data_IF_325302785105
#
_entry.id   IF_325302785105
#
_cell.length_a   1.000
_cell.length_b   1.000
_cell.length_c   1.000
_cell.angle_alpha   90.00
_cell.angle_beta   90.00
_cell.angle_gamma   90.00
#
_symmetry.space_group_name_H-M   'P 1'
#
loop_
_entity.id
_entity.type
_entity.pdbx_description
1 polymer ?
#
# COMPACT_ATOMS: atom_id res chain seq x y z
N UNK A 1 -48.81 8.73 30.37
CA UNK A 1 -47.82 7.68 30.78
C UNK A 1 -46.94 7.93 31.98
N UNK A 2 -46.29 9.26 31.42
CA UNK A 2 -44.99 10.15 32.12
C UNK A 2 -44.85 9.72 33.52
N UNK A 3 -46.63 10.01 34.32
CA UNK A 3 -46.93 10.25 35.69
C UNK A 3 -47.10 8.82 36.45
N UNK A 4 -48.20 8.46 35.79
CA UNK A 4 -48.95 6.90 35.73
C UNK A 4 -48.30 5.43 35.38
N UNK A 5 -47.57 5.67 34.45
CA UNK A 5 -46.77 4.52 33.33
C UNK A 5 -46.33 3.22 34.60
N UNK A 6 -45.59 3.62 35.41
CA UNK A 6 -44.67 2.61 36.47
C UNK A 6 -46.07 1.90 37.55
N UNK A 7 -47.32 2.39 37.96
CA UNK A 7 -48.50 1.67 38.53
C UNK A 7 -48.94 1.21 37.71
N UNK A 8 -49.64 1.68 36.54
CA UNK A 8 -49.87 0.83 35.39
C UNK A 8 -49.24 -0.45 34.76
N UNK A 9 -48.34 0.04 34.55
CA UNK A 9 -46.89 -1.54 34.24
C UNK A 9 -46.80 -2.44 35.46
N UNK A 10 -47.11 -2.12 36.63
CA UNK A 10 -46.95 -2.94 38.08
C UNK A 10 -48.30 -3.65 38.07
N UNK A 11 -49.93 -3.03 37.70
CA UNK A 11 -50.88 -3.83 37.89
C UNK A 11 -51.36 -4.03 36.56
N UNK A 12 -51.15 -3.53 35.50
CA UNK A 12 -51.79 -4.61 34.23
C UNK A 12 -50.59 -4.28 32.74
N UNK A 13 -49.67 -5.52 33.17
CA UNK A 13 -48.37 -5.19 32.35
C UNK A 13 -48.85 -5.09 30.91
N UNK A 14 -49.54 -6.23 30.38
CA UNK A 14 -49.99 -6.26 29.05
C UNK A 14 -50.23 -5.49 28.13
N UNK A 15 -51.42 -4.72 28.91
CA UNK A 15 -52.58 -3.70 28.35
C UNK A 15 -51.26 -2.17 28.23
N UNK A 16 -50.65 -2.39 29.54
CA UNK A 16 -49.73 -1.24 29.59
C UNK A 16 -48.95 -1.29 28.45
N UNK A 17 -48.40 -2.41 28.07
CA UNK A 17 -47.16 -2.19 26.73
C UNK A 17 -48.10 -2.43 25.32
N UNK A 18 -49.13 -2.91 25.23
CA UNK A 18 -49.97 -2.58 23.81
C UNK A 18 -50.25 -0.96 23.78
N UNK A 19 -50.57 -0.70 25.00
CA UNK A 19 -50.95 1.18 24.71
C UNK A 19 -49.88 1.92 24.51
N UNK A 20 -48.25 1.50 25.18
CA UNK A 20 -47.30 2.48 24.73
C UNK A 20 -46.78 1.78 23.62
N UNK A 21 -47.15 0.65 22.87
CA UNK A 21 -46.74 0.50 21.23
C UNK A 21 -47.53 0.83 20.29
N UNK A 22 -48.63 1.66 21.03
CA UNK A 22 -49.46 1.79 20.38
C UNK A 22 -49.67 3.85 19.81
N UNK A 23 -49.07 4.45 21.41
CA UNK A 23 -48.55 5.80 21.20
C UNK A 23 -47.41 5.74 20.75
N UNK A 24 -46.42 4.88 20.49
CA UNK A 24 -45.29 5.40 19.38
C UNK A 24 -45.10 4.93 17.78
N UNK A 25 -46.34 4.33 17.73
CA UNK A 25 -46.41 4.12 15.98
C UNK A 25 -47.71 4.53 15.33
N UNK A 26 -48.79 4.38 16.07
CA UNK A 26 -50.16 4.14 15.20
C UNK A 26 -50.57 5.21 15.98
N UNK A 27 -50.40 6.43 16.69
CA UNK A 27 -50.98 7.01 17.44
C UNK A 27 -51.88 8.20 16.38
N UNK A 28 -53.25 8.47 16.10
CA UNK A 28 -53.63 9.43 15.78
C UNK A 28 -54.27 10.21 16.70
N UNK A 29 -54.12 10.99 16.88
CA UNK A 29 -55.10 12.14 18.16
C UNK A 29 -56.43 12.24 17.12
N UNK A 30 -57.51 12.09 17.69
CA UNK A 30 -58.45 12.62 17.19
C UNK A 30 -58.86 14.19 17.39
N UNK A 31 -58.42 14.85 15.79
CA UNK A 31 -58.71 16.18 15.92
C UNK A 31 -59.51 16.62 14.95
N UNK A 32 -60.60 16.67 15.43
CA UNK A 32 -62.01 16.85 14.79
C UNK A 32 -61.78 18.53 14.61
N UNK A 33 -61.35 19.05 13.77
CA UNK A 33 -60.81 19.84 13.23
C UNK A 33 -59.93 21.21 13.21
N UNK A 34 -58.80 20.09 11.97
CA UNK A 34 -57.85 21.41 11.71
C UNK A 34 -57.42 20.75 10.34
N UNK A 35 -57.39 21.29 8.96
CA UNK A 35 -57.60 20.81 7.80
C UNK A 35 -56.37 20.40 7.25
N UNK A 36 -56.46 19.38 6.11
CA UNK A 36 -55.18 19.31 5.09
C UNK A 36 -53.65 20.46 5.23
N UNK A 37 -52.96 19.51 6.26
CA UNK A 37 -51.39 19.49 5.88
C UNK A 37 -51.01 18.23 6.50
N UNK A 38 -50.07 17.46 5.79
CA UNK A 38 -49.41 16.10 6.37
C UNK A 38 -48.17 16.68 7.12
N UNK A 39 -48.94 16.69 8.90
CA UNK A 39 -47.77 16.95 9.75
C UNK A 39 -47.29 16.07 10.17
N UNK A 40 -45.95 15.54 10.36
CA UNK A 40 -44.87 14.88 10.62
C UNK A 40 -45.91 14.24 12.08
N UNK A 41 -46.33 13.09 12.31
CA UNK A 41 -46.69 12.36 12.96
C UNK A 41 -46.32 12.91 14.55
N UNK A 42 -47.20 12.76 15.72
CA UNK A 42 -47.18 13.51 16.76
C UNK A 42 -47.14 11.84 17.70
N UNK A 43 -45.47 11.26 17.14
CA UNK A 43 -45.30 10.08 17.69
C UNK A 43 -45.08 10.33 19.27
N UNK A 44 -44.99 9.87 20.29
CA UNK A 44 -44.09 9.58 21.26
C UNK A 44 -42.83 9.50 21.44
N UNK A 45 -41.74 9.82 21.84
CA UNK A 45 -40.20 9.30 21.61
C UNK A 45 -40.45 7.66 22.88
N UNK A 46 -40.32 6.93 22.37
CA UNK A 46 -40.21 5.44 22.49
C UNK A 46 -39.33 5.47 24.12
N UNK A 47 -38.19 5.81 23.92
CA UNK A 47 -36.68 5.84 24.42
C UNK A 47 -37.53 6.18 25.93
N UNK A 48 -38.46 7.56 25.95
CA UNK A 48 -38.51 7.94 27.53
C UNK A 48 -39.26 7.11 28.10
N UNK A 49 -39.52 5.98 27.49
CA UNK A 49 -40.55 5.02 28.66
C UNK A 49 -40.13 3.83 28.77
N UNK A 50 -38.79 3.78 28.37
CA UNK A 50 -37.96 2.78 29.01
C UNK A 50 -37.78 2.44 30.26
N UNK A 51 -37.89 3.54 31.46
CA UNK A 51 -37.85 3.27 32.43
C UNK A 51 -39.29 3.29 33.43
N UNK A 52 -39.76 3.21 32.33
CA UNK A 52 -41.56 2.74 32.77
C UNK A 52 -41.88 0.91 33.18
N UNK A 53 -40.77 0.46 32.17
CA UNK A 53 -40.71 -1.08 32.43
C UNK A 53 -39.46 -1.68 33.90
N UNK A 54 -38.73 -1.03 34.55
CA UNK A 54 -37.69 -1.29 34.96
C UNK A 54 -37.90 -2.34 36.00
N UNK A 55 -38.87 -3.00 36.30
CA UNK A 55 -39.06 -4.53 36.88
C UNK A 55 -40.26 -5.10 35.99
N UNK A 56 -40.16 -5.32 34.92
CA UNK A 56 -41.05 -5.97 33.95
C UNK A 56 -39.98 -6.22 32.76
N UNK A 57 -39.38 -7.11 32.70
CA UNK A 57 -38.01 -7.26 31.51
C UNK A 57 -38.86 -7.86 29.99
N UNK A 58 -39.70 -9.10 30.79
CA UNK A 58 -40.65 -9.29 29.68
C UNK A 58 -41.29 -8.51 28.67
N UNK A 59 -42.13 -7.54 29.49
CA UNK A 59 -42.98 -6.68 28.54
C UNK A 59 -41.96 -5.55 27.82
N UNK A 60 -40.77 -5.16 28.70
CA UNK A 60 -39.81 -4.48 27.84
C UNK A 60 -38.97 -5.20 26.56
N UNK A 61 -38.73 -6.62 26.82
CA UNK A 61 -38.54 -6.96 25.35
C UNK A 61 -39.49 -6.59 24.34
N UNK A 62 -40.81 -7.12 24.62
CA UNK A 62 -41.84 -6.94 23.66
C UNK A 62 -42.23 -6.10 23.39
N UNK A 63 -41.91 -4.76 24.28
CA UNK A 63 -41.78 -3.54 23.63
C UNK A 63 -41.00 -3.21 22.52
N UNK A 64 -40.12 -3.12 23.07
CA UNK A 64 -38.61 -2.80 22.02
C UNK A 64 -38.31 -3.60 20.76
N UNK A 65 -38.39 -4.92 21.35
CA UNK A 65 -38.65 -5.92 19.53
C UNK A 65 -39.70 -5.03 18.71
N UNK A 66 -40.57 -4.64 19.10
CA UNK A 66 -41.86 -4.22 18.31
C UNK A 66 -41.79 -3.32 18.02
N UNK A 67 -40.33 -2.52 18.69
CA UNK A 67 -40.12 -0.81 17.97
C UNK A 67 -39.19 -0.74 16.83
N UNK A 68 -38.12 -2.07 17.20
CA UNK A 68 -37.23 -2.46 16.25
C UNK A 68 -37.91 -3.02 14.88
N UNK A 69 -39.08 -3.61 14.74
CA UNK A 69 -39.43 -4.11 13.61
C UNK A 69 -40.51 -2.86 12.96
N UNK A 70 -41.21 -1.96 13.56
CA UNK A 70 -42.25 -1.17 12.96
C UNK A 70 -41.81 0.21 12.67
N UNK A 71 -40.51 0.42 13.58
CA UNK A 71 -39.83 1.93 13.29
C UNK A 71 -38.65 1.52 12.74
N UNK A 72 -38.16 1.33 11.99
CA UNK A 72 -36.58 1.47 11.37
C UNK A 72 -35.62 2.30 11.93
N UNK A 73 -36.26 3.88 12.25
CA UNK A 73 -36.04 5.46 13.10
C UNK A 73 -35.94 5.21 14.25
N UNK A 74 -36.05 4.20 14.71
CA UNK A 74 -35.97 4.54 16.32
C UNK A 74 -34.74 4.48 17.05
N UNK A 75 -35.07 5.79 18.51
CA UNK A 75 -33.99 6.31 18.89
C UNK A 75 -33.07 5.04 19.12
N UNK A 76 -31.81 5.73 19.26
CA UNK A 76 -30.14 4.56 19.53
C UNK A 76 -30.86 4.06 20.97
N UNK A 77 -30.97 4.64 21.76
CA UNK A 77 -31.45 3.81 23.25
C UNK A 77 -32.40 2.55 23.44
N UNK A 78 -33.08 2.57 22.60
CA UNK A 78 -34.20 1.57 21.98
C UNK A 78 -33.40 0.00 21.43
N UNK A 79 -32.07 0.41 20.88
CA UNK A 79 -31.53 -0.99 20.36
C UNK A 79 -30.11 -1.07 21.13
N UNK A 80 -29.71 0.00 21.68
CA UNK A 80 -29.07 -0.54 23.09
C UNK A 80 -29.56 -1.20 23.92
N UNK A 81 -30.73 -1.10 24.45
CA UNK A 81 -30.81 -1.61 25.78
C UNK A 81 -31.80 -3.03 25.40
N UNK A 82 -32.11 -2.73 23.82
CA UNK A 82 -32.73 -4.18 23.30
C UNK A 82 -31.17 -5.05 23.11
N UNK A 83 -29.75 -4.58 23.10
CA UNK A 83 -28.28 -5.23 22.66
C UNK A 83 -28.51 -5.83 24.26
N UNK A 84 -28.47 -4.95 25.12
CA UNK A 84 -27.98 -5.05 26.95
C UNK A 84 -29.22 -6.06 27.30
N UNK A 85 -30.31 -5.98 27.09
CA UNK A 85 -31.49 -7.37 27.09
C UNK A 85 -30.87 -8.77 26.82
N UNK A 86 -30.76 -8.56 25.45
CA UNK A 86 -30.22 -9.97 24.68
C UNK A 86 -29.32 -10.30 25.64
N UNK A 87 -27.99 -9.64 25.40
CA UNK A 87 -26.86 -10.00 26.50
C UNK A 87 -26.89 -10.55 27.98
N UNK A 88 -27.74 -10.35 28.53
CA UNK A 88 -27.94 -10.79 29.56
C UNK A 88 -29.45 -11.70 29.91
N UNK A 89 -30.24 -11.85 28.88
CA UNK A 89 -30.52 -12.99 29.12
C UNK A 89 -29.57 -14.26 28.54
N UNK A 90 -28.82 -13.76 27.67
CA UNK A 90 -27.87 -14.98 26.88
C UNK A 90 -27.02 -15.26 28.12
N UNK A 91 -27.02 -14.87 29.04
CA UNK A 91 -25.18 -14.64 29.99
C UNK A 91 -26.14 -15.57 31.08
N UNK A 92 -27.48 -15.14 31.50
CA UNK A 92 -27.76 -15.90 32.35
C UNK A 92 -28.77 -17.33 31.62
N UNK A 93 -28.74 -17.91 30.55
CA UNK A 93 -29.17 -18.22 30.16
C UNK A 93 -28.70 -19.85 30.03
N UNK A 94 -29.12 -20.99 30.28
CA UNK A 94 -28.06 -22.12 30.97
C UNK A 94 -28.49 -23.72 30.10
N UNK A 95 -29.59 -23.76 29.25
CA UNK A 95 -30.05 -24.71 28.19
C UNK A 95 -28.93 -24.39 26.96
N UNK A 96 -28.37 -24.64 26.70
CA UNK A 96 -27.83 -24.65 25.19
C UNK A 96 -28.40 -24.71 24.19
N UNK A 97 -29.48 -25.28 24.20
CA UNK A 97 -29.93 -24.83 22.82
C UNK A 97 -30.59 -23.44 22.40
N UNK A 98 -31.45 -23.00 24.01
CA UNK A 98 -31.42 -21.70 23.95
C UNK A 98 -30.77 -20.59 23.83
N UNK A 99 -29.76 -20.89 24.40
CA UNK A 99 -28.26 -20.04 24.36
C UNK A 99 -27.99 -19.86 23.45
N UNK A 100 -28.24 -20.73 22.02
CA UNK A 100 -27.67 -20.73 20.67
C UNK A 100 -28.78 -19.84 20.07
N UNK A 101 -29.89 -20.24 19.85
CA UNK A 101 -31.10 -18.95 19.84
C UNK A 101 -30.68 -17.19 20.12
N UNK A 102 -30.55 -17.64 21.37
CA UNK A 102 -30.10 -15.98 21.93
C UNK A 102 -29.42 -15.20 21.59
N UNK A 103 -28.02 -16.34 21.61
CA UNK A 103 -26.49 -16.06 20.67
C UNK A 103 -26.79 -15.27 19.21
N UNK A 104 -27.81 -16.21 18.87
CA UNK A 104 -27.64 -16.14 17.10
C UNK A 104 -28.48 -14.53 16.83
N UNK A 105 -29.88 -14.30 17.64
CA UNK A 105 -30.57 -12.92 18.02
C UNK A 105 -29.97 -11.94 18.11
N UNK A 106 -28.70 -11.87 19.64
CA UNK A 106 -27.65 -11.03 19.69
C UNK A 106 -26.71 -10.46 18.11
N UNK A 107 -26.28 -11.41 17.83
CA UNK A 107 -25.00 -11.48 16.72
C UNK A 107 -25.76 -10.69 15.02
N UNK A 108 -27.47 -11.58 14.57
CA UNK A 108 -28.30 -10.30 14.25
C UNK A 108 -28.22 -8.72 14.43
N UNK A 109 -28.79 -8.87 15.36
CA UNK A 109 -28.85 -7.12 15.89
C UNK A 109 -27.82 -6.43 15.57
N UNK A 110 -26.43 -7.33 16.31
CA UNK A 110 -25.40 -5.94 15.61
C UNK A 110 -24.99 -5.86 13.97
N UNK A 111 -25.39 -7.34 13.33
CA UNK A 111 -25.37 -7.30 11.70
C UNK A 111 -26.32 -6.71 11.53
N UNK A 112 -26.99 -5.75 11.91
CA UNK A 112 -28.16 -4.64 11.24
C UNK A 112 -27.92 -3.44 10.88
N UNK A 113 -26.40 -3.34 11.53
CA UNK A 113 -25.95 -1.83 11.06
C UNK A 113 -26.44 -0.88 12.02
N UNK A 114 -26.99 -0.94 12.68
CA UNK A 114 -27.65 0.17 13.63
C UNK A 114 -26.72 0.42 14.86
N UNK A 115 -25.66 -0.22 14.98
CA UNK A 115 -24.41 0.47 16.14
C UNK A 115 -23.08 1.18 15.13
N UNK A 116 -22.99 1.69 13.66
CA UNK A 116 -22.25 2.11 13.27
C UNK A 116 -21.75 3.54 13.57
N UNK A 117 -22.88 4.31 14.29
CA UNK A 117 -22.12 5.89 15.07
C UNK A 117 -22.13 5.09 16.23
N UNK A 118 -22.64 3.84 16.93
CA UNK A 118 -22.29 4.04 18.19
C UNK A 118 -21.95 2.75 18.67
N UNK A 119 -20.25 2.79 18.13
CA UNK A 119 -19.54 1.76 17.98
C UNK A 119 -18.87 1.54 19.70
N UNK A 120 -18.25 2.35 19.76
CA UNK A 120 -17.51 2.29 21.40
C UNK A 120 -18.84 1.52 22.69
N UNK A 121 -20.08 2.11 22.63
CA UNK A 121 -21.22 1.54 23.56
C UNK A 121 -21.47 0.51 23.18
N UNK A 122 -21.84 -0.34 21.92
CA UNK A 122 -22.22 -1.32 21.42
C UNK A 122 -21.02 -2.72 22.02
N UNK A 123 -19.26 -1.63 21.92
CA UNK A 123 -18.50 -3.09 22.56
C UNK A 123 -18.33 -3.40 23.86
N UNK A 124 -18.24 -2.28 24.19
CA UNK A 124 -18.59 -1.78 25.84
C UNK A 124 -19.94 -2.70 26.81
N UNK A 125 -20.41 -2.91 25.92
CA UNK A 125 -21.72 -3.87 26.17
C UNK A 125 -21.41 -4.82 26.00
N UNK A 126 -20.62 -5.53 24.65
CA UNK A 126 -20.04 -6.64 24.34
C UNK A 126 -19.49 -7.49 25.54
N UNK A 127 -18.52 -6.42 25.64
CA UNK A 127 -17.07 -6.38 26.41
C UNK A 127 -17.35 -7.23 28.21
N UNK A 128 -18.92 -6.28 28.63
CA UNK A 128 -19.35 -6.11 29.85
C UNK A 128 -19.96 -7.75 29.89
N UNK A 129 -20.77 -8.49 28.75
CA UNK A 129 -21.39 -9.60 28.81
C UNK A 129 -20.21 -10.74 28.48
N UNK A 130 -19.21 -10.64 28.92
CA UNK A 130 -18.08 -12.14 27.82
C UNK A 130 -18.51 -11.91 26.31
N UNK A 131 -19.10 -11.56 25.65
CA UNK A 131 -19.80 -11.83 24.28
C UNK A 131 -18.78 -11.60 23.56
N UNK A 132 -17.70 -12.75 23.43
CA UNK A 132 -16.59 -13.08 22.33
C UNK A 132 -16.97 -12.67 21.07
N UNK A 133 -17.72 -13.53 20.19
CA UNK A 133 -18.24 -13.31 18.96
C UNK A 133 -18.82 -11.70 18.27
N UNK A 134 -19.52 -11.01 19.24
CA UNK A 134 -19.45 -10.07 19.32
C UNK A 134 -18.61 -9.16 19.62
N UNK A 135 -17.54 -8.87 19.97
CA UNK A 135 -16.66 -8.39 20.38
C UNK A 135 -15.54 -8.21 18.74
N UNK A 136 -15.54 -9.85 18.77
CA UNK A 136 -15.08 -10.02 17.57
C UNK A 136 -15.39 -9.19 16.14
N UNK A 137 -16.84 -9.14 15.86
CA UNK A 137 -17.44 -8.98 14.94
C UNK A 137 -17.50 -7.34 15.04
N UNK A 138 -17.34 -6.62 16.57
CA UNK A 138 -17.41 -5.09 16.31
C UNK A 138 -15.91 -4.98 15.38
N UNK A 139 -15.04 -5.59 16.22
CA UNK A 139 -13.53 -5.52 15.74
C UNK A 139 -13.35 -5.56 13.93
N UNK A 140 -14.00 -6.13 13.60
CA UNK A 140 -13.63 -6.59 11.73
C UNK A 140 -14.60 -5.35 11.39
N UNK A 141 -15.72 -4.82 11.96
CA UNK A 141 -16.66 -3.68 11.17
C UNK A 141 -15.75 -2.75 11.57
N UNK A 142 -15.11 -2.41 12.48
CA UNK A 142 -14.38 -1.08 12.96
C UNK A 142 -12.85 -1.55 12.44
N UNK A 143 -12.29 -2.47 11.94
CA UNK A 143 -11.45 -2.73 10.67
C UNK A 143 -10.23 -2.58 11.97
N UNK A 144 -9.93 -2.72 13.27
CA UNK A 144 -9.62 -2.76 14.31
C UNK A 144 -9.19 -4.17 14.26
N UNK A 145 -7.84 -4.59 13.57
CA UNK A 145 -7.43 -5.72 13.36
C UNK A 145 -6.41 -6.49 14.39
N UNK A 146 -5.50 -5.47 15.45
CA UNK A 146 -4.53 -5.12 15.58
C UNK A 146 -5.27 -5.77 17.07
N UNK A 147 -6.70 -5.43 17.16
CA UNK A 147 -7.35 -6.11 19.02
C UNK A 147 -7.71 -7.35 18.07
N UNK A 148 -8.33 -7.72 17.39
CA UNK A 148 -8.73 -9.44 16.86
C UNK A 148 -7.48 -10.37 17.15
N UNK A 149 -6.20 -9.83 16.87
CA UNK A 149 -4.94 -10.16 17.03
C UNK A 149 -4.55 -10.38 17.86
N UNK A 150 -5.05 -9.15 18.91
CA UNK A 150 -4.38 -9.90 20.66
C UNK A 150 -5.37 -10.43 21.28
N UNK A 151 -6.73 -10.51 20.95
CA UNK A 151 -7.38 -11.40 21.46
C UNK A 151 -7.24 -12.58 21.09
N UNK A 152 -6.93 -13.21 19.73
CA UNK A 152 -6.47 -14.41 19.77
C UNK A 152 -5.40 -15.24 20.46
N UNK A 153 -4.19 -13.98 20.29
CA UNK A 153 -3.30 -14.41 21.30
C UNK A 153 -3.29 -14.53 22.58
N UNK A 154 -4.25 -14.14 23.36
CA UNK A 154 -4.30 -13.86 24.71
C UNK A 154 -5.53 -15.26 24.86
N UNK A 155 -6.28 -15.52 24.28
CA UNK A 155 -6.46 -17.20 23.95
C UNK A 155 -6.13 -18.23 23.76
N UNK A 156 -4.57 -18.03 22.96
CA UNK A 156 -3.60 -19.05 22.76
C UNK A 156 -4.35 -19.81 21.78
N UNK A 157 -4.84 -18.93 20.50
CA UNK A 157 -5.54 -19.43 19.26
C UNK A 157 -4.86 -19.20 18.12
N UNK A 158 -3.71 -20.29 17.98
CA UNK A 158 -2.78 -19.98 17.04
C UNK A 158 -3.10 -19.82 15.43
N UNK A 159 -4.27 -21.72 15.42
CA UNK A 159 -4.74 -21.40 14.05
C UNK A 159 -5.09 -20.22 13.70
N UNK A 160 -6.15 -19.07 14.76
CA UNK A 160 -6.54 -18.18 14.40
C UNK A 160 -5.90 -17.16 13.99
N UNK A 161 -4.87 -16.92 14.65
CA UNK A 161 -3.82 -15.57 14.57
C UNK A 161 -3.35 -15.99 13.01
N UNK A 162 -2.67 -16.79 12.45
CA UNK A 162 -2.99 -17.37 10.93
C UNK A 162 -3.57 -16.84 10.26
N UNK A 163 -5.13 -17.30 10.28
CA UNK A 163 -5.76 -17.12 9.71
C UNK A 163 -6.79 -15.39 9.78
N UNK A 164 -6.37 -14.95 10.64
CA UNK A 164 -6.16 -13.27 10.57
C UNK A 164 -5.29 -12.98 9.90
N UNK A 165 -3.67 -13.29 9.82
CA UNK A 165 -2.95 -12.75 8.95
C UNK A 165 -2.93 -12.86 7.49
N UNK A 166 -3.39 -14.29 7.28
CA UNK A 166 -3.76 -14.46 5.73
C UNK A 166 -5.09 -13.67 5.40
N UNK A 167 -5.79 -13.14 5.96
CA UNK A 167 -7.21 -12.44 5.75
C UNK A 167 -6.98 -11.01 5.61
N UNK A 168 -6.20 -10.69 6.65
CA UNK A 168 -5.73 -8.74 6.74
C UNK A 168 -4.80 -8.85 6.16
N UNK A 169 -3.89 -9.75 6.28
CA UNK A 169 -2.61 -9.15 6.38
C UNK A 169 -2.07 -8.07 5.22
N UNK A 170 -2.80 -8.21 3.85
CA UNK A 170 -2.66 -7.77 2.68
C UNK A 170 -2.54 -5.91 3.39
N UNK A 171 -4.09 -5.89 3.78
CA UNK A 171 -3.65 -4.63 3.90
C UNK A 171 -3.01 -3.75 5.26
N UNK A 172 -2.86 -4.89 5.98
CA UNK A 172 -1.91 -4.37 7.60
C UNK A 172 -0.66 -5.33 7.77
N UNK A 173 0.22 -4.97 6.53
CA UNK A 173 1.63 -6.25 6.68
C UNK A 173 2.55 -6.23 8.71
N UNK A 174 2.24 -5.10 9.29
CA UNK A 174 2.58 -5.37 10.65
C UNK A 174 1.86 -6.13 11.91
N UNK A 175 0.56 -6.88 10.99
CA UNK A 175 0.04 -8.17 11.46
C UNK A 175 1.12 -9.22 11.86
N UNK A 176 1.78 -9.29 10.62
CA UNK A 176 2.67 -10.92 10.28
C UNK A 176 4.10 -10.63 11.06
N UNK A 177 4.51 -9.15 11.44
CA UNK A 177 5.33 -8.81 12.16
C UNK A 177 5.06 -9.58 13.86
N UNK A 178 4.25 -8.61 13.78
CA UNK A 178 3.29 -9.11 15.22
C UNK A 178 3.05 -10.89 15.95
N UNK A 179 2.63 -11.47 14.78
CA UNK A 179 2.36 -12.92 14.58
C UNK A 179 3.69 -13.62 14.95
N UNK A 180 4.80 -12.81 14.06
CA UNK A 180 6.02 -13.60 14.36
C UNK A 180 6.87 -13.11 15.37
N UNK A 181 6.55 -12.28 15.94
CA UNK A 181 6.87 -11.97 17.80
C UNK A 181 6.07 -12.59 18.60
N UNK A 182 4.93 -12.92 18.60
CA UNK A 182 4.46 -13.65 19.32
C UNK A 182 4.92 -15.20 19.59
N UNK A 183 4.66 -15.67 17.82
CA UNK A 183 5.10 -17.28 18.04
C UNK A 183 6.52 -17.13 18.13
N UNK A 184 7.52 -16.15 18.02
CA UNK A 184 8.88 -15.97 18.58
C UNK A 184 9.03 -16.42 19.92
N UNK A 185 8.05 -16.26 21.11
CA UNK A 185 8.31 -16.08 22.32
C UNK A 185 7.77 -17.32 23.05
N UNK A 186 7.63 -18.21 21.95
CA UNK A 186 6.22 -19.73 22.43
C UNK A 186 7.31 -20.62 22.15
N UNK A 187 8.04 -21.78 23.06
CA UNK A 187 9.04 -22.42 22.48
C UNK A 187 8.95 -23.61 22.26
N UNK A 188 7.82 -24.68 22.44
CA UNK A 188 7.12 -25.89 22.17
C UNK A 188 6.50 -26.45 21.34
N UNK A 189 5.66 -25.82 21.10
CA UNK A 189 4.65 -25.75 20.06
C UNK A 189 4.18 -24.83 19.04
N UNK A 190 5.37 -24.45 18.58
CA UNK A 190 4.98 -22.86 17.68
C UNK A 190 5.81 -23.47 16.53
N UNK A 191 6.70 -24.11 16.29
CA UNK A 191 7.54 -23.97 15.31
C UNK A 191 6.96 -24.24 13.42
N UNK A 192 5.98 -25.38 13.05
CA UNK A 192 4.93 -25.29 12.32
C UNK A 192 4.28 -23.61 11.66
N UNK A 193 3.79 -22.84 12.97
CA UNK A 193 3.29 -21.72 13.23
C UNK A 193 4.41 -20.62 12.31
N UNK A 194 5.94 -20.83 13.03
CA UNK A 194 6.82 -19.81 12.78
C UNK A 194 7.39 -19.95 10.86
N UNK A 195 7.08 -21.14 10.84
CA UNK A 195 7.63 -21.48 9.56
C UNK A 195 6.36 -21.29 8.59
N UNK A 196 5.36 -21.39 8.85
CA UNK A 196 4.16 -20.79 8.23
C UNK A 196 4.10 -19.34 7.43
N UNK A 197 4.18 -18.51 8.98
CA UNK A 197 4.42 -17.17 8.63
C UNK A 197 5.58 -16.77 8.11
N UNK A 198 6.83 -17.13 8.35
CA UNK A 198 8.14 -16.96 7.47
C UNK A 198 7.97 -17.45 6.15
N UNK A 199 7.19 -18.17 5.55
CA UNK A 199 7.14 -18.63 4.49
C UNK A 199 6.26 -17.39 3.45
N UNK A 200 5.41 -16.57 4.11
CA UNK A 200 4.49 -15.97 3.94
C UNK A 200 5.10 -14.26 3.46
N UNK A 201 5.73 -14.28 4.69
CA UNK A 201 6.89 -12.72 4.58
C UNK A 201 7.95 -13.53 3.66
N UNK A 202 8.19 -14.07 3.07
CA UNK A 202 9.39 -14.56 2.06
C UNK A 202 8.74 -14.08 0.82
N UNK A 203 7.36 -14.72 0.42
CA UNK A 203 6.94 -14.33 -0.77
C UNK A 203 6.41 -13.19 -1.13
N UNK A 204 5.57 -12.65 0.26
CA UNK A 204 5.49 -11.07 0.25
C UNK A 204 6.43 -9.83 0.26
N UNK A 205 7.60 -10.78 0.55
CA UNK A 205 8.64 -9.67 0.69
C UNK A 205 8.52 -8.59 2.04
N UNK A 206 7.38 -8.93 2.89
CA UNK A 206 7.37 -7.93 3.88
C UNK A 206 8.15 -7.01 5.09
N UNK A 207 9.06 -8.47 5.18
CA UNK A 207 10.05 -8.08 6.34
C UNK A 207 11.41 -8.59 5.78
N UNK A 208 12.28 -7.12 5.97
CA UNK A 208 13.57 -7.50 5.54
C UNK A 208 14.42 -8.84 6.45
N UNK A 209 15.65 -9.43 5.82
CA UNK A 209 15.79 -10.71 6.55
C UNK A 209 16.60 -10.28 8.10
N UNK A 210 17.05 -9.09 7.87
CA UNK A 210 17.55 -8.19 9.03
C UNK A 210 16.24 -8.09 10.30
N UNK A 211 15.41 -7.86 10.01
CA UNK A 211 14.21 -7.29 11.00
C UNK A 211 14.09 -9.01 11.50
N UNK A 212 13.49 -9.64 10.46
CA UNK A 212 13.11 -11.37 10.57
C UNK A 212 14.30 -11.76 12.31
N UNK A 213 15.58 -11.68 11.41
CA UNK A 213 16.40 -12.14 12.93
C UNK A 213 16.60 -11.23 13.89
N UNK A 214 16.66 -10.17 13.88
CA UNK A 214 16.10 -9.45 15.15
C UNK A 214 14.91 -9.68 15.95
N UNK A 215 13.55 -9.39 15.20
CA UNK A 215 12.48 -10.15 16.05
C UNK A 215 12.60 -11.29 16.68
N UNK A 216 13.17 -12.32 16.36
CA UNK A 216 13.53 -13.93 16.47
C UNK A 216 14.64 -13.79 17.90
N UNK A 217 15.79 -12.97 17.47
CA UNK A 217 17.08 -12.70 18.33
C UNK A 217 16.71 -12.25 19.93
N UNK A 218 15.72 -11.66 19.74
CA UNK A 218 15.00 -10.78 21.41
C UNK A 218 14.55 -11.58 21.70
N UNK A 219 13.75 -13.13 21.55
CA UNK A 219 12.62 -13.63 22.23
C UNK A 219 13.11 -15.08 22.10
N UNK A 220 14.08 -15.57 21.10
CA UNK A 220 14.38 -17.03 21.94
C UNK A 220 16.26 -17.04 21.38
N UNK A 221 16.34 -18.50 22.12
CA UNK A 221 17.51 -18.92 21.60
C UNK A 221 17.60 -20.61 20.83
N UNK A 222 16.39 -20.84 20.59
CA UNK A 222 15.92 -21.75 20.03
C UNK A 222 15.36 -21.62 18.60
N UNK A 223 15.22 -20.85 18.31
CA UNK A 223 14.56 -20.23 16.92
C UNK A 223 15.49 -20.12 15.96
N UNK A 224 16.51 -20.19 15.74
CA UNK A 224 17.89 -19.93 15.05
C UNK A 224 18.12 -21.00 14.13
N UNK A 225 18.25 -22.69 14.48
CA UNK A 225 17.58 -23.46 13.98
C UNK A 225 16.22 -23.49 12.92
N UNK A 226 15.26 -23.02 12.86
CA UNK A 226 14.37 -22.72 12.47
C UNK A 226 13.94 -22.02 11.59
N UNK A 227 14.85 -20.83 11.61
CA UNK A 227 15.10 -19.63 10.34
C UNK A 227 16.54 -20.10 9.57
N UNK A 228 17.31 -21.04 10.11
CA UNK A 228 18.82 -21.34 8.84
C UNK A 228 17.93 -21.76 7.69
N UNK A 229 17.12 -22.28 7.66
CA UNK A 229 16.69 -22.66 6.00
C UNK A 229 16.15 -21.69 5.40
N UNK A 230 15.90 -20.52 5.99
CA UNK A 230 15.49 -19.42 5.64
C UNK A 230 16.65 -18.78 5.10
N UNK A 231 16.88 -18.05 5.70
CA UNK A 231 18.05 -17.40 5.70
C UNK A 231 19.55 -17.22 4.59
N UNK A 232 19.47 -19.26 4.41
CA UNK A 232 20.35 -19.91 3.73
C UNK A 232 19.39 -19.51 1.72
N UNK A 233 18.10 -20.07 2.02
CA UNK A 233 17.71 -19.71 0.47
C UNK A 233 17.36 -18.13 0.54
N UNK A 234 17.07 -17.32 1.25
CA UNK A 234 16.44 -15.76 1.06
C UNK A 234 18.29 -15.68 0.63
N UNK A 235 19.52 -15.54 1.09
CA UNK A 235 20.97 -15.07 0.91
C UNK A 235 21.49 -15.92 -0.32
N UNK A 236 20.80 -17.35 -0.49
CA UNK A 236 21.27 -17.70 -1.99
C UNK A 236 20.45 -16.96 -3.24
N UNK A 237 19.08 -16.80 -3.04
CA UNK A 237 18.41 -16.31 -4.00
C UNK A 237 18.88 -14.94 -4.17
N UNK A 238 18.95 -14.28 -3.09
CA UNK A 238 19.49 -12.61 -3.13
C UNK A 238 21.09 -12.53 -3.86
N UNK A 239 22.18 -13.79 -3.49
CA UNK A 239 23.19 -13.63 -4.41
C UNK A 239 22.86 -14.05 -5.75
N UNK A 240 22.47 -15.28 -6.30
CA UNK A 240 22.01 -15.02 -7.75
C UNK A 240 21.35 -14.22 -8.32
N UNK A 241 20.78 -13.49 -7.72
CA UNK A 241 20.13 -12.29 -8.23
C UNK A 241 21.26 -11.33 -8.78
N UNK A 242 22.10 -11.01 -7.69
CA UNK A 242 23.03 -10.14 -7.58
C UNK A 242 24.26 -10.86 -9.10
N UNK A 243 24.35 -11.55 -8.72
CA UNK A 243 25.57 -12.20 -9.91
C UNK A 243 24.59 -11.86 -11.40
N UNK A 244 23.32 -12.38 -11.96
CA UNK A 244 22.59 -12.17 -12.81
C UNK A 244 22.44 -10.61 -13.08
N UNK A 245 22.25 -9.26 -12.27
CA UNK A 245 22.71 -8.26 -12.28
C UNK A 245 23.92 -7.91 -12.99
N UNK A 246 24.77 -8.32 -12.10
CA UNK A 246 26.11 -7.92 -12.35
C UNK A 246 26.57 -8.40 -13.75
N UNK A 247 25.73 -9.63 -14.46
CA UNK A 247 26.21 -9.96 -15.55
C UNK A 247 26.12 -8.96 -16.80
N UNK A 248 24.26 -8.57 -16.14
CA UNK A 248 23.63 -7.72 -17.56
C UNK A 248 24.35 -6.61 -17.43
N UNK A 249 24.81 -6.05 -16.18
CA UNK A 249 25.37 -4.81 -16.07
C UNK A 249 26.98 -4.73 -16.83
N UNK A 250 27.54 -5.61 -17.10
CA UNK A 250 29.07 -5.80 -17.73
C UNK A 250 28.22 -5.83 -19.29
N UNK A 251 27.33 -6.49 -19.85
CA UNK A 251 26.58 -6.90 -20.87
C UNK A 251 26.61 -5.46 -21.57
N UNK A 252 25.61 -4.85 -21.00
CA UNK A 252 25.13 -3.20 -21.52
C UNK A 252 25.98 -2.23 -21.26
N UNK A 253 27.43 -2.58 -20.60
CA UNK A 253 28.64 -1.79 -20.42
C UNK A 253 28.81 -1.61 -21.49
N UNK A 254 29.61 -2.86 -22.26
CA UNK A 254 29.79 -3.67 -23.55
C UNK A 254 29.60 -3.30 -24.65
N UNK A 255 28.47 -3.38 -24.52
CA UNK A 255 26.98 -2.43 -26.01
C UNK A 255 27.32 -1.16 -26.06
N UNK A 256 27.27 -0.88 -24.44
CA UNK A 256 27.53 0.95 -24.68
C UNK A 256 28.72 1.31 -25.46
N UNK A 257 29.87 0.92 -24.61
CA UNK A 257 31.40 0.99 -24.96
C UNK A 257 31.36 1.01 -26.82
N UNK A 258 30.89 0.03 -27.62
CA UNK A 258 31.02 -0.44 -28.55
C UNK A 258 30.15 0.46 -29.56
N UNK A 259 28.72 0.51 -29.24
CA UNK A 259 28.07 1.97 -29.49
C UNK A 259 28.50 2.82 -29.26
N UNK A 260 28.88 3.80 -28.72
CA UNK A 260 29.89 4.82 -28.53
C UNK A 260 31.04 4.87 -29.48
N UNK A 261 31.63 3.82 -29.67
CA UNK A 261 33.15 3.61 -30.86
C UNK A 261 32.37 3.56 -31.97
N UNK A 262 31.05 2.84 -32.20
CA UNK A 262 30.53 3.09 -33.75
C UNK A 262 30.29 4.34 -34.03
N UNK A 263 30.04 5.54 -33.17
CA UNK A 263 29.19 7.00 -33.29
C UNK A 263 30.51 7.53 -33.28
N UNK A 264 31.77 7.17 -32.59
CA UNK A 264 32.82 8.43 -33.18
C UNK A 264 33.39 7.91 -34.04
N UNK A 265 33.77 6.53 -34.89
CA UNK A 265 34.13 6.15 -35.98
C UNK A 265 33.21 7.10 -36.95
N UNK A 266 31.62 6.97 -36.67
CA UNK A 266 30.75 7.62 -38.30
C UNK A 266 30.94 8.84 -38.06
N UNK A 267 31.47 9.43 -37.11
CA UNK A 267 31.60 11.04 -36.90
C UNK A 267 32.78 11.38 -37.57
N UNK A 268 33.74 10.77 -37.30
CA UNK A 268 35.38 11.30 -37.58
C UNK A 268 36.26 10.36 -38.44
N UNK A 269 35.51 9.65 -39.11
CA UNK A 269 36.40 8.42 -40.34
C UNK A 269 35.39 9.00 -41.39
N UNK A 270 36.23 8.63 -42.47
CA UNK A 270 35.83 8.55 -43.75
C UNK A 270 35.38 7.21 -44.02
N UNK A 271 33.77 6.99 -44.28
CA UNK A 271 33.94 5.41 -44.79
C UNK A 271 33.53 5.21 -46.42
N UNK A 272 34.31 4.20 -46.58
CA UNK A 272 34.60 3.92 -47.76
C UNK A 272 33.17 3.07 -48.15
N UNK A 273 32.83 3.16 -49.25
CA UNK A 273 31.47 1.79 -49.62
C UNK A 273 32.27 1.28 -51.12
N UNK A 274 32.22 -0.21 -50.54
CA UNK A 274 32.92 -0.69 -51.22
C UNK A 274 31.85 -2.18 -52.00
N UNK A 275 30.66 -2.00 -51.88
CA UNK A 275 29.35 -2.69 -52.22
C UNK A 275 29.41 -2.46 -53.89
N UNK A 276 28.97 -3.33 -54.24
CA UNK A 276 29.00 -3.38 -55.79
C UNK A 276 27.39 -3.61 -56.58
N UNK A 277 26.97 -3.75 -55.88
CA UNK A 277 25.44 -4.23 -55.96
C UNK A 277 23.81 -3.65 -55.16
N UNK A 278 23.18 -2.98 -55.68
CA UNK A 278 21.95 -2.78 -55.30
C UNK A 278 21.30 -3.42 -54.07
N UNK A 279 20.37 -2.44 -53.00
CA UNK A 279 19.87 -2.87 -52.18
C UNK A 279 19.03 -3.70 -52.23
N UNK A 280 18.26 -3.01 -53.32
CA UNK A 280 16.75 -3.24 -53.94
C UNK A 280 16.64 -4.21 -54.79
N UNK A 281 17.20 -4.06 -56.29
CA UNK A 281 17.28 -4.61 -57.32
C UNK A 281 18.03 -5.63 -57.46
N UNK A 282 19.38 -5.64 -56.44
CA UNK A 282 20.49 -6.75 -56.22
C UNK A 282 21.22 -6.84 -57.98
N UNK A 283 21.05 -5.75 -58.73
CA UNK A 283 21.67 -5.85 -59.93
C UNK A 283 23.26 -5.02 -59.47
N UNK A 284 24.07 -5.63 -60.58
CA UNK A 284 24.85 -4.55 -60.23
C UNK A 284 25.20 -3.14 -60.38
N UNK A 285 25.58 -1.99 -59.30
CA UNK A 285 25.67 -1.08 -59.50
C UNK A 285 26.04 -0.22 -60.28
N UNK A 286 25.12 0.80 -61.09
CA UNK A 286 25.67 1.70 -62.38
C UNK A 286 25.60 2.92 -61.48
N UNK A 287 26.29 4.08 -62.53
CA UNK A 287 25.99 5.42 -61.81
C UNK A 287 24.89 6.33 -62.13
N UNK A 288 23.90 6.84 -61.90
CA UNK A 288 24.50 7.30 -60.46
C UNK A 288 23.67 6.12 -59.41
N UNK A 289 24.69 6.30 -58.17
CA UNK A 289 24.30 5.77 -56.84
C UNK A 289 24.31 6.28 -55.53
N UNK A 290 23.10 6.03 -54.66
CA UNK A 290 22.60 6.85 -53.55
C UNK A 290 23.81 5.72 -52.35
N UNK A 291 24.10 6.03 -51.33
CA UNK A 291 24.73 5.57 -50.13
C UNK A 291 24.44 6.01 -49.24
N UNK A 292 24.32 5.09 -47.96
CA UNK A 292 23.61 5.93 -46.84
C UNK A 292 24.86 5.20 -45.74
N UNK A 293 24.95 5.99 -44.65
CA UNK A 293 26.24 5.33 -43.97
C UNK A 293 26.07 4.07 -43.11
N UNK A 294 24.79 3.65 -42.88
CA UNK A 294 24.51 2.41 -42.94
C UNK A 294 24.79 1.53 -43.20
N UNK A 295 25.64 1.78 -44.57
CA UNK A 295 26.41 0.72 -45.52
C UNK A 295 25.52 0.52 -46.69
N UNK A 296 24.07 0.79 -46.63
CA UNK A 296 23.60 0.67 -47.96
C UNK A 296 23.29 1.30 -49.24
N UNK A 297 23.33 0.36 -50.26
CA UNK A 297 23.60 1.82 -51.62
C UNK A 297 22.75 0.92 -52.42
N UNK A 298 21.99 2.36 -53.38
CA UNK A 298 21.25 2.32 -54.45
C UNK A 298 21.47 2.54 -55.38
N UNK A 299 20.99 2.36 -56.60
CA UNK A 299 20.51 3.22 -57.99
C UNK A 299 19.59 4.46 -57.80
N UNK A 300 20.30 5.32 -58.29
CA UNK A 300 19.52 6.84 -57.76
C UNK A 300 18.08 6.55 -58.32
N UNK A 301 17.30 5.71 -59.80
CA UNK A 301 16.44 5.78 -59.68
C UNK A 301 15.26 4.29 -58.79
N UNK A 302 16.47 3.35 -58.65
CA UNK A 302 15.31 2.37 -57.59
C UNK A 302 15.58 3.05 -55.95
N UNK A 303 16.74 3.83 -55.65
CA UNK A 303 15.85 4.92 -54.64
C UNK A 303 14.89 5.76 -54.37
N UNK A 304 14.39 6.33 -55.50
CA UNK A 304 13.58 7.55 -56.12
C UNK A 304 12.52 6.91 -55.85
N UNK A 305 11.49 5.70 -56.20
CA UNK A 305 11.10 4.66 -57.12
C UNK A 305 10.30 4.04 -55.33
N UNK A 306 11.27 3.67 -54.04
CA UNK A 306 11.08 3.21 -52.75
C UNK A 306 11.28 4.25 -51.60
N UNK A 307 11.83 5.37 -51.67
CA UNK A 307 11.55 6.31 -50.76
C UNK A 307 11.20 7.51 -50.62
N UNK A 308 9.95 7.55 -49.24
CA UNK A 308 9.71 8.88 -49.38
C UNK A 308 10.24 9.97 -48.82
N UNK A 309 11.67 10.24 -48.66
CA UNK A 309 12.38 10.99 -48.16
C UNK A 309 13.62 10.88 -48.38
N UNK A 310 14.39 11.97 -49.12
CA UNK A 310 15.42 11.98 -49.43
C UNK A 310 16.87 11.41 -48.47
N UNK A 311 16.12 11.36 -47.08
CA UNK A 311 17.46 11.15 -46.05
C UNK A 311 17.15 10.00 -45.34
N UNK A 312 16.50 9.16 -45.80
CA UNK A 312 15.91 7.98 -45.18
C UNK A 312 16.42 6.67 -46.25
N UNK A 313 17.24 5.77 -45.54
CA UNK A 313 17.78 4.60 -45.84
C UNK A 313 16.22 3.80 -45.92
N UNK A 314 15.88 3.20 -47.43
CA UNK A 314 14.44 2.66 -47.33
C UNK A 314 14.49 0.75 -46.44
N UNK A 315 15.37 0.71 -46.58
CA UNK A 315 15.82 -0.82 -45.90
C UNK A 315 15.78 -1.10 -44.42
N UNK A 316 16.17 0.41 -43.82
CA UNK A 316 16.27 0.76 -42.25
C UNK A 316 15.25 1.01 -41.87
N UNK A 317 14.71 2.11 -42.39
CA UNK A 317 13.23 2.89 -42.24
C UNK A 317 12.21 2.28 -41.45
N UNK A 318 11.91 0.81 -41.63
CA UNK A 318 10.80 0.23 -40.81
C UNK A 318 11.38 -0.20 -39.52
N UNK A 319 12.65 -0.40 -39.70
CA UNK A 319 13.41 -0.81 -37.91
C UNK A 319 13.15 0.26 -37.17
N UNK A 320 13.96 1.74 -37.97
CA UNK A 320 14.21 3.14 -37.25
C UNK A 320 12.63 3.27 -36.85
N UNK A 321 12.14 3.28 -37.67
CA UNK A 321 10.17 4.02 -37.41
C UNK A 321 9.73 3.09 -36.38
N UNK A 322 10.08 2.06 -35.73
CA UNK A 322 9.51 1.22 -34.95
C UNK A 322 10.10 1.86 -33.37
N UNK A 323 11.62 2.23 -33.37
CA UNK A 323 12.50 2.94 -32.40
C UNK A 323 12.55 4.20 -32.18
N UNK A 324 11.67 4.84 -33.28
CA UNK A 324 11.45 6.19 -33.37
C UNK A 324 10.23 6.22 -33.02
N UNK A 325 8.88 5.73 -32.84
CA UNK A 325 7.58 5.64 -32.81
C UNK A 325 7.39 5.34 -31.03
N UNK A 326 8.65 4.15 -30.62
CA UNK A 326 8.54 3.82 -29.18
C UNK A 326 9.71 4.83 -28.38
N UNK A 327 10.32 5.60 -29.03
CA UNK A 327 10.62 6.80 -28.54
C UNK A 327 9.06 7.63 -27.97
N UNK A 328 8.80 8.67 -28.74
CA UNK A 328 8.12 9.15 -29.11
C UNK A 328 6.60 8.87 -27.85
N UNK A 329 6.63 7.44 -27.68
CA UNK A 329 5.20 7.05 -26.94
C UNK A 329 5.87 7.39 -25.71
N UNK A 330 7.71 6.89 -25.33
CA UNK A 330 7.63 7.01 -23.91
C UNK A 330 7.70 9.19 -23.57
N UNK A 331 8.18 9.65 -24.71
CA UNK A 331 7.88 11.07 -23.92
C UNK A 331 6.42 11.76 -23.98
N UNK A 332 5.50 11.05 -24.52
CA UNK A 332 3.89 11.22 -24.40
C UNK A 332 3.77 11.04 -23.08
N UNK A 333 4.23 9.73 -22.59
CA UNK A 333 4.07 9.29 -21.08
C UNK A 333 4.81 10.13 -20.11
N UNK A 334 5.62 11.11 -20.26
CA UNK A 334 6.43 12.20 -19.28
C UNK A 334 5.41 12.75 -18.33
N UNK A 335 4.58 13.12 -18.79
CA UNK A 335 3.92 14.09 -18.36
C UNK A 335 2.44 13.69 -17.34
N UNK A 336 2.25 11.95 -17.28
CA UNK A 336 1.88 11.39 -16.43
C UNK A 336 2.50 11.29 -14.62
N UNK A 337 2.51 12.35 -14.25
CA UNK A 337 3.13 12.06 -12.92
C UNK A 337 2.63 11.66 -11.71
N UNK A 338 0.63 12.18 -11.84
CA UNK A 338 0.08 11.45 -10.96
C UNK A 338 -0.11 9.81 -10.94
N UNK A 339 0.35 9.18 -12.33
CA UNK A 339 0.03 7.92 -12.79
C UNK A 339 1.46 6.99 -11.84
N UNK A 340 2.30 7.96 -12.34
CA UNK A 340 3.68 7.91 -11.28
C UNK A 340 3.56 7.41 -9.92
N UNK A 341 2.88 8.47 -9.52
CA UNK A 341 2.90 8.93 -8.12
C UNK A 341 1.59 7.38 -7.63
N UNK A 342 0.57 6.92 -7.95
CA UNK A 342 -0.19 6.29 -7.96
C UNK A 342 0.90 5.02 -8.38
N UNK A 343 1.59 4.21 -8.89
CA UNK A 343 2.30 3.01 -9.29
C UNK A 343 3.51 3.09 -8.10
N UNK A 344 3.82 4.37 -7.80
CA UNK A 344 4.65 4.24 -6.61
C UNK A 344 4.25 3.87 -5.41
N UNK A 345 2.75 4.55 -5.02
CA UNK A 345 2.83 3.86 -3.78
C UNK A 345 1.98 2.36 -3.75
N UNK A 346 1.32 1.90 -4.38
CA UNK A 346 1.17 0.62 -5.13
C UNK A 346 2.03 -0.52 -5.21
N UNK A 347 3.47 0.01 -5.37
CA UNK A 347 4.82 -1.22 -5.75
C UNK A 347 5.14 -1.45 -4.64
N UNK A 348 5.31 -2.78 -4.91
CA UNK A 348 6.69 -3.80 -3.62
C UNK A 348 7.80 -3.33 -4.07
N UNK A 349 8.25 -2.97 -5.34
CA UNK A 349 9.37 -2.72 -5.97
C UNK A 349 9.44 -1.01 -6.40
N UNK A 350 9.29 -0.23 -5.62
CA UNK A 350 9.56 1.12 -5.95
C UNK A 350 10.65 1.88 -6.46
N UNK A 351 11.88 1.01 -6.33
CA UNK A 351 12.98 1.17 -7.64
C UNK A 351 13.09 1.02 -9.05
N UNK A 352 12.17 -0.28 -9.15
CA UNK A 352 12.14 -0.26 -10.54
C UNK A 352 11.54 0.50 -11.27
N UNK A 353 10.29 1.17 -10.29
CA UNK A 353 8.92 1.87 -11.22
C UNK A 353 9.84 3.39 -11.01
N UNK A 354 10.31 3.64 -10.27
CA UNK A 354 11.24 5.18 -10.09
C UNK A 354 12.36 4.84 -11.96
N UNK A 355 12.99 3.42 -11.53
CA UNK A 355 13.92 3.09 -13.10
C UNK A 355 13.07 3.12 -14.36
N UNK A 356 12.11 2.52 -14.80
CA UNK A 356 11.09 2.94 -15.60
C UNK A 356 10.80 4.36 -15.87
N UNK A 357 10.63 4.85 -14.73
CA UNK A 357 10.15 6.89 -14.75
C UNK A 357 11.30 6.95 -15.47
N UNK A 358 11.94 6.75 -14.77
CA UNK A 358 13.32 8.16 -15.58
C UNK A 358 13.81 7.05 -16.71
N UNK A 359 13.87 6.71 -17.01
CA UNK A 359 13.81 5.56 -18.35
C UNK A 359 13.41 6.33 -19.51
N UNK A 360 12.51 7.10 -18.81
CA UNK A 360 11.07 7.30 -20.07
C UNK A 360 11.59 9.12 -20.62
N UNK A 361 12.69 9.91 -19.82
CA UNK A 361 13.52 10.81 -20.34
C UNK A 361 13.14 12.25 -19.55
N UNK A 362 12.50 11.90 -18.40
CA UNK A 362 11.92 13.00 -17.31
C UNK A 362 12.63 14.56 -17.60
N UNK A 363 14.18 14.08 -17.50
CA UNK A 363 14.74 15.01 -17.25
C UNK A 363 15.68 15.36 -18.58
N UNK A 364 15.64 15.01 -19.99
CA UNK A 364 16.37 15.09 -20.65
C UNK A 364 15.29 14.54 -22.08
N UNK A 365 14.97 15.89 -22.67
CA UNK A 365 14.36 15.39 -24.28
C UNK A 365 14.95 14.76 -24.81
N UNK A 366 14.55 13.29 -25.16
CA UNK A 366 15.39 12.67 -26.16
C UNK A 366 15.25 12.88 -27.66
N UNK A 367 15.96 13.68 -27.79
CA UNK A 367 16.70 14.43 -29.26
C UNK A 367 16.69 13.57 -30.55
N UNK A 368 15.16 13.19 -30.75
CA UNK A 368 15.39 12.45 -32.35
C UNK A 368 16.04 13.65 -33.26
N UNK A 369 16.95 13.08 -33.61
CA UNK A 369 18.15 13.65 -34.63
C UNK A 369 17.23 14.09 -35.80
N UNK A 370 15.79 13.84 -35.88
CA UNK A 370 15.10 14.16 -36.98
C UNK A 370 14.37 15.79 -36.91
N UNK A 371 14.33 16.53 -35.98
CA UNK A 371 14.06 17.58 -35.80
C UNK A 371 15.31 18.67 -36.46
N UNK A 372 14.84 19.50 -37.38
CA UNK A 372 16.03 20.58 -37.86
C UNK A 372 16.38 21.70 -36.88
N UNK A 373 18.10 21.59 -36.50
CA UNK A 373 18.98 22.52 -35.52
C UNK A 373 18.14 23.75 -35.19
N UNK A 374 17.26 23.76 -34.99
CA UNK A 374 16.88 25.01 -34.24
C UNK A 374 18.11 25.28 -32.95
N UNK A 375 18.79 25.68 -33.63
CA UNK A 375 19.78 26.58 -32.82
C UNK A 375 19.09 27.64 -32.23
N UNK A 376 19.49 27.41 -30.14
CA UNK A 376 18.96 28.36 -28.90
C UNK A 376 17.64 27.69 -28.65
N UNK A 377 17.95 26.40 -28.01
CA UNK A 377 17.75 25.65 -26.95
C UNK A 377 17.80 25.34 -25.30
N UNK A 378 19.55 25.35 -25.90
CA UNK A 378 20.22 24.80 -24.37
C UNK A 378 20.59 26.20 -23.34
N UNK A 379 20.60 27.32 -23.86
CA UNK A 379 20.44 28.15 -22.88
C UNK A 379 19.27 29.34 -21.65
N UNK A 380 18.19 28.44 -22.70
CA UNK A 380 16.72 28.98 -21.79
C UNK A 380 16.53 27.70 -21.03
N UNK A 381 16.75 26.68 -20.91
CA UNK A 381 16.08 25.39 -20.39
C UNK A 381 16.88 25.54 -18.57
N UNK A 382 18.81 26.22 -18.69
CA UNK A 382 19.17 26.08 -17.41
C UNK A 382 18.39 27.41 -17.12
N UNK A 383 18.25 28.31 -17.29
CA UNK A 383 17.20 29.54 -16.41
C UNK A 383 16.22 29.58 -16.41
N UNK A 384 15.53 28.67 -16.88
CA UNK A 384 13.76 28.40 -16.69
C UNK A 384 13.67 27.31 -15.28
N UNK A 385 15.20 26.15 -14.96
CA UNK A 385 14.64 25.46 -14.08
C UNK A 385 15.48 26.50 -12.70
N UNK A 386 16.37 26.82 -13.01
CA UNK A 386 16.47 28.16 -11.93
C UNK A 386 16.24 28.90 -11.62
N UNK A 387 15.11 29.50 -12.19
CA UNK A 387 13.96 30.59 -11.82
C UNK A 387 13.45 29.61 -11.00
N UNK A 388 12.47 28.31 -11.26
CA UNK A 388 11.50 27.54 -10.91
C UNK A 388 11.65 27.20 -9.50
N UNK A 389 13.18 26.70 -9.24
CA UNK A 389 13.40 27.02 -8.20
C UNK A 389 14.05 27.94 -7.14
N UNK A 390 13.43 28.88 -7.69
CA UNK A 390 14.04 30.09 -6.62
C UNK A 390 12.40 30.17 -6.68
N UNK A 391 11.14 30.03 -7.23
CA UNK A 391 9.62 30.64 -6.86
C UNK A 391 9.27 29.40 -6.38
N UNK A 392 9.51 28.40 -6.10
CA UNK A 392 9.02 27.23 -4.94
C UNK A 392 9.60 27.75 -3.99
N UNK A 393 11.22 28.09 -3.58
CA UNK A 393 11.31 28.15 -2.26
C UNK A 393 10.93 29.73 -1.89
N UNK A 394 10.56 30.57 -2.29
CA UNK A 394 9.78 31.81 -1.85
C UNK A 394 7.77 31.30 -2.01
N UNK A 395 7.60 29.89 -2.86
CA UNK A 395 6.50 30.41 -2.18
C UNK A 395 6.08 29.40 -0.86
N UNK A 396 7.29 28.39 -0.48
CA UNK A 396 7.07 27.51 0.59
C UNK A 396 7.27 28.74 1.76
N UNK A 397 8.23 29.61 2.25
CA UNK A 397 8.04 30.82 2.84
C UNK A 397 7.40 31.81 3.45
N UNK A 398 6.28 32.02 2.21
CA UNK A 398 4.88 32.77 2.49
C UNK A 398 3.33 32.04 2.84
N UNK A 399 3.53 30.79 2.87
CA UNK A 399 2.45 30.15 3.53
C UNK A 399 2.34 29.51 5.14
N UNK A 400 3.53 30.06 6.16
CA UNK A 400 3.85 29.68 7.92
C UNK A 400 3.81 31.22 7.71
N UNK A 401 2.95 31.95 7.87
CA UNK A 401 3.16 32.99 8.92
C UNK A 401 1.42 32.68 9.44
N UNK A 402 1.53 32.81 10.91
CA UNK A 402 0.23 32.37 12.00
C UNK A 402 0.03 31.40 12.62
N UNK A 403 1.26 31.08 13.15
CA UNK A 403 0.69 30.01 14.66
C UNK A 403 2.27 30.47 15.82
N UNK A 404 1.90 31.41 16.39
CA UNK A 404 3.05 31.55 17.62
C UNK A 404 2.17 31.49 19.19
N UNK A 405 3.02 30.76 20.18
CA UNK A 405 2.28 30.70 21.76
C UNK A 405 1.97 29.30 21.73
N UNK A 406 2.01 28.53 22.29
CA UNK A 406 3.08 28.40 23.78
C UNK A 406 3.02 27.04 23.78
N UNK A 407 4.63 26.55 24.37
CA UNK A 407 4.66 25.23 25.82
C UNK A 407 6.41 25.30 25.62
N UNK A 408 6.53 24.62 26.58
CA UNK A 408 8.21 25.51 27.17
C UNK A 408 9.06 24.67 27.15
N UNK A 409 10.72 25.02 26.90
CA UNK A 409 11.78 24.91 27.20
C UNK A 409 12.42 23.82 27.94
N UNK A 410 12.95 22.85 27.71
CA UNK A 410 14.19 22.30 28.50
C UNK A 410 14.73 21.89 28.00
N UNK A 411 16.05 21.52 27.89
CA UNK A 411 17.09 21.93 27.08
C UNK A 411 18.07 20.19 26.73
N UNK A 412 19.02 20.07 25.76
CA UNK A 412 19.52 19.03 24.92
C UNK A 412 21.03 19.62 25.16
N UNK A 413 22.12 19.25 25.65
CA UNK A 413 23.35 18.84 25.40
C UNK A 413 23.63 18.72 24.28
N UNK A 414 24.90 19.45 23.62
CA UNK A 414 25.33 19.23 22.21
C UNK A 414 26.50 18.21 21.87
N UNK A 415 26.82 17.88 21.18
CA UNK A 415 28.18 16.68 20.99
C UNK A 415 28.61 17.41 19.82
N UNK A 416 29.42 17.67 19.52
CA UNK A 416 30.53 18.40 18.47
C UNK A 416 31.13 17.33 17.20
N UNK A 417 30.94 17.77 15.61
CA UNK A 417 31.64 16.33 14.84
C UNK A 417 33.02 16.49 15.14
N UNK A 418 33.49 15.33 14.65
CA UNK A 418 34.72 14.87 13.78
C UNK A 418 34.96 14.87 12.67
N UNK A 419 35.73 15.66 12.52
CA UNK A 419 36.73 16.15 10.83
C UNK A 419 37.49 14.89 10.37
N UNK A 420 37.32 14.19 9.13
CA UNK A 420 38.24 13.69 8.66
C UNK A 420 39.04 14.00 7.31
N UNK A 421 40.07 14.64 7.25
CA UNK A 421 40.70 14.75 5.99
C UNK A 421 42.29 14.43 6.72
N UNK A 422 42.64 13.68 5.57
CA UNK A 422 44.20 13.30 4.49
C UNK A 422 44.10 12.69 2.89
N UNK A 423 44.92 13.89 2.59
CA UNK A 423 44.87 13.05 1.37
C UNK A 423 46.46 13.88 1.59
N UNK A 424 47.74 13.32 0.68
CA UNK A 424 49.15 13.43 0.09
C UNK A 424 50.25 12.84 0.19
N UNK A 425 50.26 11.49 -0.91
CA UNK A 425 50.96 11.59 -1.43
C UNK A 425 53.04 11.20 -1.53
N UNK A 426 53.72 11.17 -2.57
CA UNK A 426 55.04 10.28 -2.50
C UNK A 426 56.07 10.72 -2.01
N UNK A 427 57.41 10.07 -1.73
CA UNK A 427 58.77 9.83 -2.46
C UNK A 427 59.75 9.24 -1.45
N UNK A 428 60.54 8.57 -2.52
CA UNK A 428 62.09 7.81 -1.99
C UNK A 428 62.94 8.63 -1.17
N UNK A 429 63.63 8.15 -0.65
CA UNK A 429 65.26 7.74 -1.13
C UNK A 429 65.84 6.65 0.07
N UNK A 430 66.53 5.63 -0.86
CA UNK A 430 68.00 5.31 -1.11
C UNK A 430 68.54 4.62 0.58
N UNK A 431 69.45 3.57 0.70
CA UNK A 431 70.56 3.42 1.28
C UNK A 431 70.92 2.24 2.08
N UNK A 432 72.03 1.24 1.27
CA UNK A 432 72.67 0.24 1.83
C UNK A 432 72.15 -1.02 2.92
N UNK A 433 73.00 -2.19 2.57
CA UNK A 433 73.76 -3.22 3.32
C UNK A 433 73.55 -4.34 3.42
N UNK A 434 74.38 -5.13 2.51
CA UNK A 434 75.22 -6.49 2.76
C UNK A 434 74.50 -7.55 2.67
N UNK A 435 74.86 -8.32 1.92
CA UNK A 435 75.33 -10.10 2.32
C UNK A 435 73.85 -10.74 3.22
N UNK A 436 73.98 -12.40 2.92
CA UNK A 436 74.96 -13.55 2.11
C UNK A 436 74.39 -14.31 1.75
N UNK A 437 74.67 -15.17 0.62
CA UNK A 437 75.46 -16.13 0.41
C UNK A 437 73.80 -17.25 0.17
N UNK A 438 73.92 -17.76 -1.18
CA UNK A 438 73.92 -19.34 -1.99
C UNK A 438 72.51 -20.22 -1.39
N UNK A 439 72.46 -20.55 -1.97
CA UNK A 439 72.75 -22.18 -3.34
C UNK A 439 71.71 -22.12 -4.28
N UNK A 440 72.11 -22.29 -5.29
CA UNK A 440 71.74 -23.63 -5.99
C UNK A 440 69.89 -24.27 -6.32
N UNK A 441 69.78 -24.85 -7.81
CA UNK A 441 69.30 -25.58 -8.35
C UNK A 441 67.40 -26.38 -7.88
N UNK A 442 66.85 -26.09 -8.66
CA UNK A 442 66.59 -26.60 -9.91
C UNK A 442 64.76 -25.66 -10.65
#
# INVERSE_FOLDING_TARGET
>A
MKRYGKILMHHIPEQTTQLLKGLCTDYQPSLEGRGDREAPGCRANSEEFIPIFANNPRELKAFLEHMSEVQPDSPQGIYDTLLELRLQNWAHEKDPQVKEKLHAEAISLLKSGRFCDVFDKALVLCQMHDFQDGVLYLYEQGKLFQQIMHYHMQHEQYRQVVAVCERHGEQEPSLWEQALSYFARKEEDCKEYVAAVLKHIENKNLMPPLLVVQTLAHNSTATLSVIRDYLVQKLQKQSQQIAQDELRVRRYREETTRIRQEIQELKASPKIFQKTKCSICNSALELPSVHFLCGHSFHQHCFESYSESDADCPTCLPENRKVMDMIRAQEQKRDLHDQFQHQLKCSNDSFSVIADYFGRGVFNKLTLLTDPPTARLTASLEAGLQRDLLMHSRRALRSKGDFLFLLPSFGQPAIPPVDFLSSVDHSRPAGEGTSATSEYEQ
#
